data_IF_138207513157
#
_entry.id   IF_138207513157
#
_cell.length_a   1.000
_cell.length_b   1.000
_cell.length_c   1.000
_cell.angle_alpha   90.00
_cell.angle_beta   90.00
_cell.angle_gamma   90.00
#
_symmetry.space_group_name_H-M   'P 1'
#
loop_
_entity.id
_entity.type
_entity.pdbx_description
1 polymer ?
#
# COMPACT_ATOMS: atom_id res chain seq x y z
N UNK A 1 -52.47 -55.65 38.74
CA UNK A 1 -50.87 -55.33 38.47
C UNK A 1 -50.73 -54.20 37.51
N UNK A 2 -50.67 -53.13 38.00
CA UNK A 2 -50.60 -51.69 37.11
C UNK A 2 -49.03 -51.41 37.02
N UNK A 3 -48.23 -51.40 35.82
CA UNK A 3 -46.97 -51.16 35.63
C UNK A 3 -46.68 -49.41 35.80
N UNK A 4 -45.84 -49.06 36.48
CA UNK A 4 -45.51 -47.48 36.12
C UNK A 4 -44.19 -47.14 35.30
N UNK A 5 -44.95 -46.53 34.22
CA UNK A 5 -43.26 -46.72 33.76
C UNK A 5 -42.88 -44.93 33.68
N UNK A 6 -41.77 -45.17 34.53
CA UNK A 6 -41.22 -43.77 34.65
C UNK A 6 -40.08 -43.36 33.58
N UNK A 7 -40.63 -42.04 32.70
CA UNK A 7 -40.50 -41.11 31.95
C UNK A 7 -39.08 -40.63 32.67
N UNK A 8 -37.73 -40.69 32.56
CA UNK A 8 -36.60 -39.91 32.64
C UNK A 8 -36.26 -38.98 32.08
N UNK A 9 -36.50 -37.28 32.26
CA UNK A 9 -36.36 -36.34 31.45
C UNK A 9 -35.08 -36.03 31.25
N UNK A 10 -34.27 -36.00 30.44
CA UNK A 10 -32.94 -35.41 30.04
C UNK A 10 -32.52 -34.20 29.39
N UNK A 11 -32.33 -33.20 30.58
CA UNK A 11 -32.01 -32.02 30.81
C UNK A 11 -30.96 -31.62 29.73
N UNK A 12 -30.87 -31.33 28.72
CA UNK A 12 -29.77 -30.85 27.79
C UNK A 12 -29.42 -29.73 27.95
N UNK A 13 -28.23 -29.51 28.64
CA UNK A 13 -27.51 -28.55 29.06
C UNK A 13 -27.09 -28.07 27.53
N UNK A 14 -27.09 -26.85 26.90
CA UNK A 14 -26.87 -26.33 25.74
C UNK A 14 -25.42 -25.48 26.49
N UNK A 15 -24.39 -26.12 26.14
CA UNK A 15 -23.21 -25.00 26.69
C UNK A 15 -22.93 -23.79 25.30
N UNK A 16 -23.18 -22.60 25.58
CA UNK A 16 -23.30 -21.70 24.73
C UNK A 16 -21.91 -21.26 24.71
N UNK A 17 -21.03 -21.67 23.54
CA UNK A 17 -19.20 -21.51 23.25
C UNK A 17 -19.49 -19.92 23.00
N UNK A 18 -19.10 -18.86 23.27
CA UNK A 18 -19.11 -17.39 23.05
C UNK A 18 -18.02 -17.45 21.26
N UNK A 19 -18.28 -17.43 20.39
CA UNK A 19 -17.37 -17.58 19.11
C UNK A 19 -16.44 -15.83 19.45
N UNK A 20 -15.31 -16.25 20.07
CA UNK A 20 -14.61 -14.99 20.06
C UNK A 20 -14.17 -14.37 18.77
N UNK A 21 -15.13 -13.52 18.21
CA UNK A 21 -14.57 -12.87 16.90
C UNK A 21 -13.33 -12.45 16.41
N UNK A 22 -12.73 -12.64 15.76
CA UNK A 22 -11.01 -12.50 15.42
C UNK A 22 -10.91 -10.94 15.37
N UNK A 23 -10.51 -10.48 16.44
CA UNK A 23 -10.70 -8.85 16.15
C UNK A 23 -9.07 -8.24 16.16
N UNK A 24 -9.32 -7.38 14.47
CA UNK A 24 -7.42 -7.77 14.25
C UNK A 24 -7.03 -6.50 15.48
N UNK A 25 -5.62 -7.63 15.40
CA UNK A 25 -4.76 -7.22 16.38
C UNK A 25 -4.60 -5.49 15.64
N UNK A 26 -4.69 -4.94 16.07
CA UNK A 26 -3.86 -3.13 15.66
C UNK A 26 -2.21 -3.89 15.51
N UNK A 27 -2.06 -2.98 14.49
CA UNK A 27 -0.77 -3.09 14.16
C UNK A 27 -0.02 -2.37 14.66
N UNK A 28 1.27 -2.70 15.49
CA UNK A 28 2.34 -1.72 16.22
C UNK A 28 2.85 -0.53 15.84
N UNK A 29 2.17 0.84 16.27
CA UNK A 29 2.43 1.48 15.30
C UNK A 29 4.21 1.87 14.68
N UNK A 30 5.01 1.48 15.81
CA UNK A 30 6.61 1.47 15.95
C UNK A 30 7.26 0.33 14.60
N UNK A 31 6.46 -0.77 14.81
CA UNK A 31 6.55 -1.30 13.53
C UNK A 31 6.23 -1.08 11.99
N UNK A 32 5.13 -0.27 12.29
CA UNK A 32 5.04 0.17 10.85
C UNK A 32 5.48 1.17 10.46
N UNK A 33 5.95 2.40 11.46
CA UNK A 33 6.97 3.04 11.35
C UNK A 33 8.46 3.42 10.60
N UNK A 34 9.30 1.81 11.17
CA UNK A 34 10.25 1.54 10.85
C UNK A 34 10.80 1.15 9.56
N UNK A 35 11.70 2.62 8.77
CA UNK A 35 11.80 1.96 7.43
C UNK A 35 12.27 0.93 6.82
N UNK A 36 12.11 0.45 5.58
CA UNK A 36 13.04 -0.29 5.14
C UNK A 36 14.29 -0.05 4.56
N UNK A 37 15.08 -1.39 4.04
CA UNK A 37 16.64 -1.34 3.90
C UNK A 37 16.55 -0.57 3.04
N UNK A 38 16.06 0.56 1.89
CA UNK A 38 16.13 1.14 1.21
C UNK A 38 15.93 2.74 1.24
N UNK A 39 15.74 3.18 2.43
CA UNK A 39 14.85 4.27 3.17
C UNK A 39 13.21 4.17 2.85
N UNK A 40 12.72 5.10 2.76
CA UNK A 40 11.18 5.58 3.05
C UNK A 40 11.32 6.38 1.67
N UNK A 41 10.18 6.52 0.60
CA UNK A 41 10.11 7.29 -0.40
C UNK A 41 8.91 8.11 0.14
N UNK A 42 8.99 9.59 0.72
CA UNK A 42 8.31 10.04 0.90
C UNK A 42 7.51 11.52 0.72
N UNK A 43 6.54 11.91 0.66
CA UNK A 43 5.98 13.52 0.28
C UNK A 43 5.61 14.44 1.84
N UNK A 44 5.53 15.32 1.63
CA UNK A 44 5.43 16.13 2.88
C UNK A 44 5.96 16.29 4.55
N UNK A 45 5.59 16.97 5.31
CA UNK A 45 6.47 17.64 6.43
C UNK A 45 6.98 16.23 7.57
N UNK A 46 7.76 15.85 7.70
CA UNK A 46 7.84 14.40 8.56
C UNK A 46 7.17 14.84 9.97
N UNK A 47 6.82 16.29 10.23
CA UNK A 47 6.57 16.54 11.80
C UNK A 47 4.85 16.75 11.64
N UNK A 48 3.74 16.46 10.54
CA UNK A 48 2.90 16.40 9.98
C UNK A 48 2.29 15.86 11.11
N UNK A 49 0.45 16.37 11.62
CA UNK A 49 0.22 15.54 12.90
C UNK A 49 -0.61 14.03 12.20
N UNK A 50 -0.70 13.62 10.83
CA UNK A 50 -1.10 12.64 10.22
C UNK A 50 0.08 11.81 9.90
N UNK A 51 -0.11 10.70 9.43
CA UNK A 51 1.20 10.03 8.63
C UNK A 51 -0.02 9.10 8.10
N UNK A 52 0.29 8.90 6.47
CA UNK A 52 -0.37 7.80 5.52
C UNK A 52 0.68 7.23 4.74
N UNK A 53 0.43 5.61 5.42
CA UNK A 53 1.13 5.13 4.25
C UNK A 53 0.91 4.22 3.22
N UNK A 54 0.93 3.99 1.78
CA UNK A 54 0.29 3.75 0.59
C UNK A 54 1.40 2.48 0.38
N UNK A 55 0.80 1.21 0.49
CA UNK A 55 1.42 0.01 0.14
C UNK A 55 0.88 -0.10 -1.39
N UNK A 56 2.00 -0.12 -2.29
CA UNK A 56 1.32 0.11 -4.02
C UNK A 56 1.64 -0.93 -4.74
N UNK A 57 1.17 -1.12 -5.48
CA UNK A 57 1.88 -2.06 -7.12
C UNK A 57 1.57 -1.28 -8.31
N UNK A 58 2.67 -1.24 -8.51
CA UNK A 58 3.08 0.20 -9.97
C UNK A 58 2.15 -0.88 -11.39
N UNK A 59 1.89 -2.10 -11.21
CA UNK A 59 0.91 -3.07 -12.28
C UNK A 59 -0.65 -2.99 -12.08
N UNK A 60 -1.25 -2.92 -10.47
CA UNK A 60 -2.25 -2.97 -9.85
C UNK A 60 -3.33 -1.79 -10.42
N UNK A 61 -4.23 -2.07 -11.42
CA UNK A 61 -5.28 -1.03 -12.12
C UNK A 61 -5.93 -0.36 -10.80
N UNK A 62 -6.21 -0.79 -9.70
CA UNK A 62 -6.48 0.02 -8.43
C UNK A 62 -5.71 1.06 -8.19
N UNK A 63 -4.53 0.94 -7.81
CA UNK A 63 -3.21 1.98 -7.61
C UNK A 63 -3.24 3.16 -9.02
N UNK A 64 -3.18 2.54 -9.93
CA UNK A 64 -3.34 3.88 -11.29
C UNK A 64 -4.76 4.43 -10.89
N UNK A 65 -5.71 3.78 -10.81
CA UNK A 65 -6.77 4.54 -10.56
C UNK A 65 -6.66 5.64 -9.66
N UNK A 66 -6.22 5.23 -8.41
CA UNK A 66 -5.91 6.01 -6.94
C UNK A 66 -5.30 7.26 -7.31
N UNK A 67 -3.93 7.07 -8.10
CA UNK A 67 -3.17 8.04 -8.39
C UNK A 67 -3.36 9.19 -9.83
N UNK A 68 -4.62 8.42 -10.56
CA UNK A 68 -5.43 9.65 -11.78
C UNK A 68 -6.68 10.09 -11.00
N UNK A 69 -7.26 9.59 -10.07
CA UNK A 69 -8.31 10.33 -9.43
C UNK A 69 -8.12 11.22 -8.14
N UNK A 70 -7.56 10.36 -7.16
CA UNK A 70 -7.67 11.15 -5.97
C UNK A 70 -6.26 11.68 -5.33
N UNK A 71 -5.24 10.76 -6.15
CA UNK A 71 -3.86 11.31 -5.54
C UNK A 71 -3.91 12.81 -5.49
N UNK A 72 -3.88 13.53 -6.44
CA UNK A 72 -3.63 14.82 -7.02
C UNK A 72 -4.42 15.59 -5.52
N UNK A 73 -5.64 15.27 -5.40
CA UNK A 73 -6.39 16.06 -4.52
C UNK A 73 -5.86 15.96 -3.19
N UNK A 74 -5.42 14.84 -2.83
CA UNK A 74 -4.67 13.93 -1.58
C UNK A 74 -3.66 14.81 -1.14
N UNK A 75 -2.84 15.21 -2.52
CA UNK A 75 -1.43 15.99 -2.17
C UNK A 75 -1.89 17.35 -1.86
N UNK A 76 -2.62 18.00 -3.40
CA UNK A 76 -3.00 19.68 -2.46
C UNK A 76 -3.43 19.72 -1.62
N UNK A 77 -4.33 19.12 -0.89
CA UNK A 77 -5.08 19.24 0.34
C UNK A 77 -4.69 19.33 1.31
N UNK A 78 -3.86 18.33 1.69
CA UNK A 78 -3.34 17.32 2.95
C UNK A 78 -1.56 17.31 2.98
N UNK A 79 -0.99 16.97 1.89
CA UNK A 79 0.48 16.76 2.09
C UNK A 79 1.63 18.05 1.55
N UNK A 80 0.81 19.21 0.90
CA UNK A 80 1.28 20.03 0.53
C UNK A 80 0.66 21.22 1.25
N UNK A 81 0.11 21.00 2.65
CA UNK A 81 -0.27 21.61 3.60
C UNK A 81 0.68 21.86 4.37
N UNK A 82 1.16 20.72 4.77
CA UNK A 82 1.58 20.27 5.95
C UNK A 82 1.02 18.98 6.59
N UNK A 83 -0.43 18.72 6.76
CA UNK A 83 -0.89 18.27 7.76
C UNK A 83 -1.12 16.68 7.38
N UNK A 84 -0.54 16.38 6.49
CA UNK A 84 -0.38 15.11 5.92
C UNK A 84 1.22 14.53 5.79
N UNK A 85 2.11 13.82 6.45
CA UNK A 85 2.80 12.77 5.94
C UNK A 85 2.97 11.69 4.90
N UNK A 86 3.11 11.59 3.80
CA UNK A 86 2.72 10.47 2.73
C UNK A 86 4.22 9.81 2.74
N UNK A 87 3.75 8.36 2.91
CA UNK A 87 4.78 7.29 2.49
C UNK A 87 4.46 6.48 1.38
N UNK A 88 5.53 6.22 0.65
CA UNK A 88 5.16 5.23 -0.63
C UNK A 88 5.72 4.37 -0.72
N UNK A 89 5.46 2.85 -0.21
CA UNK A 89 5.90 1.61 0.22
C UNK A 89 5.73 -0.05 -0.97
N UNK A 90 6.43 0.27 -1.40
CA UNK A 90 6.06 -0.87 -2.75
C UNK A 90 5.76 -2.31 -2.57
N UNK A 91 4.42 -3.23 -2.85
CA UNK A 91 4.41 -3.89 -2.78
C UNK A 91 4.10 -4.82 -3.94
N UNK A 92 4.74 -5.20 -4.82
CA UNK A 92 5.04 -5.38 -6.19
C UNK A 92 4.28 -6.48 -6.25
N UNK A 93 2.94 -7.12 -7.05
CA UNK A 93 2.09 -8.03 -7.41
C UNK A 93 2.68 -9.16 -8.18
N UNK A 94 3.68 -8.51 -8.82
CA UNK A 94 4.22 -9.68 -9.76
C UNK A 94 5.63 -9.17 -10.45
N UNK A 95 6.07 -9.89 -11.40
CA UNK A 95 7.04 -9.60 -11.39
C UNK A 95 7.74 -8.15 -12.34
N UNK A 96 6.25 -7.79 -13.57
CA UNK A 96 6.61 -6.77 -14.04
C UNK A 96 6.18 -5.38 -13.02
N UNK A 97 5.79 -5.50 -11.83
CA UNK A 97 5.61 -4.53 -11.10
C UNK A 97 7.03 -4.47 -10.14
N UNK A 98 7.69 -5.64 -10.10
CA UNK A 98 9.21 -5.84 -9.61
C UNK A 98 9.94 -5.00 -10.09
N UNK A 99 9.82 -5.06 -11.44
CA UNK A 99 10.79 -4.50 -12.12
C UNK A 99 10.60 -2.53 -12.41
N UNK A 100 9.64 -2.73 -12.37
CA UNK A 100 9.02 -1.30 -12.09
C UNK A 100 9.44 -0.59 -11.03
N UNK A 101 9.61 -1.21 -9.75
CA UNK A 101 9.79 -0.71 -8.62
C UNK A 101 11.34 -0.72 -8.48
N UNK A 102 12.21 -1.62 -9.66
CA UNK A 102 13.35 -1.13 -9.49
C UNK A 102 14.23 -0.30 -9.88
N UNK A 103 13.34 -0.04 -11.21
CA UNK A 103 13.49 0.86 -12.23
C UNK A 103 13.37 2.84 -11.34
N UNK A 104 12.22 2.49 -10.64
CA UNK A 104 11.54 4.07 -10.74
C UNK A 104 12.41 4.47 -9.11
N UNK A 105 13.48 2.79 -8.16
CA UNK A 105 14.07 3.50 -7.26
C UNK A 105 15.21 3.67 -7.99
N UNK A 106 15.79 3.83 -9.18
CA UNK A 106 16.80 4.12 -9.41
C UNK A 106 17.14 6.02 -10.38
N UNK A 107 15.52 6.10 -10.16
CA UNK A 107 15.07 7.51 -10.40
C UNK A 107 16.32 8.26 -9.32
N UNK A 108 16.27 10.12 -10.18
CA UNK A 108 17.17 10.41 -8.84
C UNK A 108 16.48 11.47 -7.35
N UNK A 109 16.77 11.40 -6.27
CA UNK A 109 15.70 11.41 -5.43
C UNK A 109 14.30 12.31 -5.69
N UNK A 110 15.12 13.47 -6.00
CA UNK A 110 13.86 14.71 -6.22
C UNK A 110 12.64 14.25 -8.18
N UNK A 111 13.27 13.35 -8.44
CA UNK A 111 12.28 12.82 -9.80
C UNK A 111 11.40 11.73 -9.37
N UNK A 112 12.04 10.87 -8.06
CA UNK A 112 11.22 9.74 -7.72
C UNK A 112 9.59 9.57 -8.42
N UNK A 113 8.77 10.81 -6.99
CA UNK A 113 7.48 10.94 -7.17
C UNK A 113 7.26 11.17 -8.28
N UNK A 114 7.31 11.87 -9.37
CA UNK A 114 7.48 12.61 -10.84
C UNK A 114 7.40 10.90 -11.69
N UNK A 115 8.32 10.22 -11.56
CA UNK A 115 8.14 9.29 -12.35
C UNK A 115 7.32 7.72 -12.00
N UNK A 116 7.10 7.92 -10.60
CA UNK A 116 6.27 6.72 -10.08
C UNK A 116 4.56 7.29 -10.68
N UNK A 117 4.56 8.59 -10.47
CA UNK A 117 3.02 9.17 -10.89
C UNK A 117 2.98 9.03 -12.17
N UNK A 118 3.89 9.14 -13.17
CA UNK A 118 3.57 8.63 -14.35
C UNK A 118 3.75 7.30 -14.82
N UNK A 119 4.22 6.68 -14.22
CA UNK A 119 4.03 5.00 -14.05
C UNK A 119 2.34 4.63 -13.66
N UNK A 120 1.99 5.45 -13.04
CA UNK A 120 0.18 4.68 -12.23
C UNK A 120 -0.21 5.71 -13.35
N UNK A 121 -0.40 6.66 -14.17
CA UNK A 121 -1.39 7.62 -14.80
C UNK A 121 -0.80 6.96 -16.17
N UNK A 122 0.28 6.36 -16.40
CA UNK A 122 0.18 5.71 -17.91
C UNK A 122 0.28 4.14 -17.81
N UNK A 123 -0.04 3.34 -16.78
CA UNK A 123 -0.24 2.17 -16.64
C UNK A 123 -0.75 1.12 -18.23
N UNK A 124 -1.73 1.90 -18.70
CA UNK A 124 -2.14 1.62 -20.00
C UNK A 124 -1.67 1.56 -21.11
N UNK A 125 0.03 2.30 -20.87
CA UNK A 125 0.59 2.35 -22.24
C UNK A 125 1.96 1.93 -22.28
N UNK A 126 2.10 0.85 -21.01
CA UNK A 126 3.50 0.33 -20.76
C UNK A 126 3.22 -1.21 -19.80
N UNK A 127 2.42 -0.90 -18.88
CA UNK A 127 1.82 -2.21 -18.18
C UNK A 127 1.42 -3.50 -19.16
N UNK A 128 -0.10 -2.80 -19.43
CA UNK A 128 -0.93 -3.85 -20.28
C UNK A 128 -0.53 -3.61 -22.10
N UNK A 129 0.87 -4.03 -22.40
CA UNK A 129 1.03 -3.60 -23.54
C UNK A 129 2.01 -5.03 -23.91
N UNK A 130 1.92 -5.39 -25.45
CA UNK A 130 2.67 -6.68 -25.74
C UNK A 130 4.26 -6.90 -24.99
N UNK A 131 4.76 -5.38 -24.81
CA UNK A 131 6.41 -5.51 -25.01
C UNK A 131 6.35 -4.16 -23.77
N UNK A 132 5.78 -5.17 -22.36
CA UNK A 132 5.98 -4.43 -21.59
C UNK A 132 7.36 -3.34 -21.01
N UNK A 133 8.31 -4.19 -21.10
CA UNK A 133 9.72 -3.65 -20.63
C UNK A 133 10.12 -2.38 -21.66
N UNK A 134 9.61 -2.51 -22.93
CA UNK A 134 10.56 -1.68 -23.88
C UNK A 134 9.74 -0.43 -23.33
N UNK A 135 8.52 -0.67 -23.34
CA UNK A 135 7.86 0.70 -23.15
C UNK A 135 7.62 0.99 -21.80
N UNK A 136 8.19 0.49 -20.86
CA UNK A 136 8.68 1.09 -19.33
C UNK A 136 9.54 2.02 -19.70
N UNK A 137 10.82 1.14 -20.55
CA UNK A 137 11.90 2.18 -21.18
C UNK A 137 11.55 3.51 -21.40
N UNK A 138 10.69 3.34 -22.56
CA UNK A 138 10.45 4.54 -23.82
C UNK A 138 9.47 5.76 -22.94
N UNK A 139 8.63 5.00 -21.75
CA UNK A 139 8.27 6.01 -20.68
C UNK A 139 9.30 6.42 -19.39
N UNK A 140 10.45 5.85 -19.17
CA UNK A 140 11.05 7.08 -18.18
C UNK A 140 12.30 7.35 -18.73
N UNK A 141 12.48 7.35 -20.13
CA UNK A 141 13.70 8.22 -20.83
C UNK A 141 13.61 9.67 -20.73
N UNK A 142 12.47 10.36 -20.92
CA UNK A 142 12.36 11.68 -20.41
C UNK A 142 12.95 12.20 -18.96
N UNK A 143 13.15 11.37 -18.18
CA UNK A 143 13.66 11.06 -16.37
C UNK A 143 15.03 10.63 -16.90
N UNK A 144 16.37 11.04 -17.50
CA UNK A 144 17.21 10.22 -17.87
C UNK A 144 17.40 9.13 -17.55
N UNK A 145 16.79 8.16 -17.99
CA UNK A 145 16.65 6.66 -18.59
C UNK A 145 17.75 6.59 -19.55
N UNK A 146 19.03 6.14 -19.80
CA UNK A 146 19.40 5.53 -21.08
C UNK A 146 19.03 4.00 -20.95
N UNK A 147 19.51 3.27 -21.89
CA UNK A 147 18.82 1.50 -21.87
C UNK A 147 19.89 1.21 -21.05
N UNK A 148 21.83 2.02 -20.95
CA UNK A 148 22.32 0.78 -19.92
C UNK A 148 22.08 0.66 -19.03
N UNK A 149 21.56 2.70 -18.22
CA UNK A 149 21.01 2.74 -16.83
C UNK A 149 19.88 1.74 -16.70
N UNK A 150 18.66 1.63 -17.18
CA UNK A 150 17.67 1.03 -17.08
C UNK A 150 18.00 -0.81 -17.49
N UNK A 151 18.57 -1.02 -17.88
CA UNK A 151 19.61 -2.49 -17.59
C UNK A 151 20.30 -2.86 -16.21
N UNK A 152 20.85 -1.57 -15.84
CA UNK A 152 21.53 -1.69 -14.78
C UNK A 152 20.77 -1.59 -13.70
N UNK A 153 19.37 -0.56 -13.42
CA UNK A 153 18.84 -0.87 -12.30
C UNK A 153 17.99 -2.41 -12.02
N UNK A 154 17.47 -3.12 -13.70
CA UNK A 154 16.83 -4.40 -13.57
C UNK A 154 17.80 -5.57 -12.80
N UNK A 155 19.38 -5.26 -12.75
CA UNK A 155 20.18 -5.90 -12.24
C UNK A 155 20.74 -5.98 -11.01
N UNK A 156 20.19 -4.90 -10.34
CA UNK A 156 20.34 -4.36 -8.94
C UNK A 156 19.91 -5.45 -7.85
N UNK A 157 20.98 -5.91 -6.92
CA UNK A 157 20.41 -7.33 -6.36
C UNK A 157 19.79 -6.26 -4.79
N UNK A 158 20.57 -5.35 -4.48
CA UNK A 158 20.27 -4.47 -3.71
C UNK A 158 18.84 -4.15 -3.74
N UNK A 159 18.78 -3.68 -4.60
CA UNK A 159 17.38 -3.07 -5.01
C UNK A 159 15.89 -4.00 -4.77
N UNK A 160 16.53 -5.24 -5.74
CA UNK A 160 15.46 -6.31 -5.43
C UNK A 160 15.22 -6.59 -4.40
N UNK A 161 16.61 -7.25 -3.42
CA UNK A 161 16.21 -7.70 -2.25
C UNK A 161 15.35 -6.40 -1.23
N UNK A 162 15.61 -5.34 -1.29
CA UNK A 162 14.91 -4.35 -0.31
C UNK A 162 13.77 -3.89 -0.83
N UNK A 163 13.27 -4.04 -1.70
CA UNK A 163 11.96 -4.55 -2.41
C UNK A 163 11.16 -5.29 -2.22
N UNK A 164 11.61 -6.80 -2.03
CA UNK A 164 11.20 -7.73 -1.50
C UNK A 164 11.09 -7.64 -0.04
N UNK A 165 12.29 -6.96 0.81
CA UNK A 165 12.06 -7.33 1.86
C UNK A 165 11.05 -5.89 2.53
N UNK A 166 10.43 -4.85 1.70
CA UNK A 166 9.75 -3.91 1.90
C UNK A 166 7.94 -4.33 1.86
N UNK A 167 7.98 -5.59 0.65
CA UNK A 167 6.68 -5.87 0.42
C UNK A 167 6.13 -7.18 1.70
N UNK A 168 7.12 -8.07 1.90
CA UNK A 168 7.69 -9.14 2.59
C UNK A 168 6.85 -8.20 4.45
N UNK A 169 7.56 -7.10 4.57
CA UNK A 169 6.77 -6.68 6.01
C UNK A 169 5.40 -5.91 5.66
N UNK A 170 4.97 -5.63 4.70
CA UNK A 170 3.55 -5.45 4.00
C UNK A 170 2.87 -6.50 4.28
N UNK A 171 3.42 -7.67 4.17
CA UNK A 171 2.13 -9.12 4.35
C UNK A 171 2.22 -9.05 6.10
N UNK A 172 3.67 -9.01 6.43
CA UNK A 172 3.65 -9.12 7.97
C UNK A 172 2.59 -8.32 8.72
N UNK A 173 2.48 -7.30 8.08
CA UNK A 173 1.50 -6.19 8.76
C UNK A 173 0.07 -6.01 8.25
N UNK A 174 0.14 -7.82 7.69
CA UNK A 174 -1.76 -7.50 6.91
C UNK A 174 -1.78 -7.29 5.38
N UNK A 175 -1.20 -6.71 4.73
CA UNK A 175 -1.30 -6.38 3.23
C UNK A 175 -1.88 -7.25 3.00
N UNK A 176 -2.80 -7.29 2.14
CA UNK A 176 -3.73 -8.38 1.42
C UNK A 176 -3.55 -8.29 -0.02
N UNK A 177 -3.13 -6.79 -0.45
CA UNK A 177 -3.76 -6.58 -1.61
C UNK A 177 -3.24 -5.04 -1.80
N UNK A 178 -3.51 -4.29 -3.06
CA UNK A 178 -2.86 -3.73 -3.37
C UNK A 178 -4.24 -1.92 -3.44
N UNK A 179 -4.19 -1.13 -4.14
CA UNK A 179 -3.86 -0.12 -2.84
C UNK A 179 -4.28 -0.33 -1.57
N UNK A 180 -3.34 -0.36 -0.17
CA UNK A 180 -3.45 -0.64 0.94
C UNK A 180 -2.95 0.77 1.76
N UNK A 181 -3.52 1.26 2.43
CA UNK A 181 -3.64 2.54 3.24
C UNK A 181 -3.47 1.86 4.38
N UNK A 182 -2.15 2.86 5.59
CA UNK A 182 -2.50 3.12 6.55
C UNK A 182 -2.42 4.34 7.18
N UNK A 183 -3.42 5.08 8.00
CA UNK A 183 -3.75 6.58 8.60
C UNK A 183 -3.41 6.56 9.94
N UNK A 184 -2.24 6.67 10.52
CA UNK A 184 -1.96 6.92 11.55
C UNK A 184 -2.29 5.24 12.42
N UNK A 185 -1.58 4.17 11.57
CA UNK A 185 -1.71 2.93 11.98
C UNK A 185 -2.78 2.28 12.15
N UNK A 186 -4.08 2.87 11.76
CA UNK A 186 -5.49 1.99 11.26
C UNK A 186 -5.31 1.93 9.61
N UNK A 187 -5.58 0.61 9.28
CA UNK A 187 -5.62 -0.24 7.59
C UNK A 187 -6.77 0.27 7.55
N UNK A 188 -6.64 1.03 6.07
CA UNK A 188 -7.59 1.10 5.08
C UNK A 188 -7.14 0.27 3.60
N UNK A 189 -7.91 -0.71 3.65
CA UNK A 189 -8.24 -1.74 2.36
C UNK A 189 -8.49 -1.14 0.93
N UNK A 190 -7.88 -1.41 -0.08
CA UNK A 190 -8.44 -0.96 -1.18
C UNK A 190 -8.49 0.17 -1.62
N UNK A 191 -9.09 0.76 -3.18
CA UNK A 191 -8.85 2.19 -3.56
C UNK A 191 -9.61 3.02 -2.48
N UNK A 192 -9.00 4.78 -2.00
CA UNK A 192 -10.18 5.38 -1.56
C UNK A 192 -10.35 6.80 -2.11
N UNK A 193 -11.65 7.06 -2.21
CA UNK A 193 -11.63 8.46 -2.57
C UNK A 193 -11.35 9.46 -2.22
N UNK A 194 -11.42 10.79 -2.77
CA UNK A 194 -11.11 11.63 -1.90
C UNK A 194 -11.73 12.74 -0.53
N UNK A 195 -13.18 11.85 -0.51
CA UNK A 195 -14.44 11.99 0.62
C UNK A 195 -13.91 10.66 1.65
N UNK A 196 -13.66 9.50 1.22
CA UNK A 196 -13.34 8.88 2.30
C UNK A 196 -12.19 9.09 3.05
N UNK A 197 -10.41 9.80 2.56
CA UNK A 197 -10.07 10.36 3.18
C UNK A 197 -10.02 11.37 3.81
N UNK A 198 -10.98 12.38 3.58
CA UNK A 198 -11.42 13.80 4.00
C UNK A 198 -12.27 12.60 5.70
N UNK A 199 -12.91 12.12 5.88
CA UNK A 199 -13.99 11.07 6.40
C UNK A 199 -12.82 10.69 7.35
N UNK A 200 -11.72 10.52 6.82
CA UNK A 200 -10.68 10.34 7.98
C UNK A 200 -9.41 10.83 7.96
N UNK A 201 -9.53 11.57 7.94
CA UNK A 201 -8.33 12.99 7.95
C UNK A 201 -8.77 14.10 8.61
N UNK A 202 -9.98 14.48 8.58
CA UNK A 202 -10.26 15.47 9.06
C UNK A 202 -10.76 15.52 10.61
N UNK A 203 -11.34 14.19 11.30
CA UNK A 203 -11.22 14.29 12.64
C UNK A 203 -9.74 14.17 13.30
N UNK A 204 -8.63 13.15 12.80
CA UNK A 204 -7.62 13.37 13.57
C UNK A 204 -6.78 14.70 13.25
N UNK A 205 -7.22 15.84 12.42
CA UNK A 205 -6.40 17.15 12.10
C UNK A 205 -7.39 18.11 13.27
N UNK A 206 -8.67 17.61 13.42
CA UNK A 206 -9.65 18.63 14.64
C UNK A 206 -8.93 18.18 16.19
N UNK A 207 -8.14 17.04 16.02
CA UNK A 207 -7.68 16.81 17.64
C UNK A 207 -8.57 16.39 18.40
N UNK A 208 -9.85 15.71 18.47
CA UNK A 208 -10.66 14.56 18.39
C UNK A 208 -10.02 13.25 19.03
#
# INVERSE_FOLDING_TARGET
MQAIVRIAAVLGLAIFVPTAGLVAQPVDPAALMTPGPLGEKTLGDPNAPVTVIEYASLTCSHCGNFHRTTFGALKEKYIDTGKVYFVLREFPLDQLALAAAMVARCAPEEDYFTVVDRMFTDQDRWAYVEQPGAALLELVKPHGFSEERFRACLTDEKLLEGIVAVAKRGDDLGVTGTPAFFVNGEKHGGEMTIEQFDAVLEPLLAGD
#
